data_IF_742443329741
#
_entry.id   IF_742443329741
#
_cell.length_a   1.000
_cell.length_b   1.000
_cell.length_c   1.000
_cell.angle_alpha   90.00
_cell.angle_beta   90.00
_cell.angle_gamma   90.00
#
_symmetry.space_group_name_H-M   'P 1'
#
loop_
_entity.id
_entity.type
_entity.pdbx_description
1 polymer ?
#
# COMPACT_ATOMS: atom_id res chain seq x y z
N UNK A 1 19.77 33.14 -17.80
CA UNK A 1 19.36 32.05 -16.60
C UNK A 1 18.84 30.30 -16.79
N UNK A 2 19.56 29.42 -16.40
CA UNK A 2 19.13 28.12 -16.41
C UNK A 2 17.75 28.13 -15.37
N UNK A 3 16.84 27.80 -16.72
CA UNK A 3 15.47 26.84 -16.28
C UNK A 3 15.93 25.62 -15.09
N UNK A 4 15.42 25.67 -13.94
CA UNK A 4 15.70 24.32 -13.18
C UNK A 4 14.47 23.32 -13.77
N UNK A 5 15.15 22.49 -14.21
CA UNK A 5 14.39 21.35 -14.83
C UNK A 5 13.50 20.46 -13.87
N UNK A 6 13.51 20.61 -12.66
CA UNK A 6 12.15 20.11 -11.61
C UNK A 6 11.22 21.11 -12.07
N UNK A 7 10.33 20.57 -12.39
CA UNK A 7 8.81 21.09 -12.44
C UNK A 7 8.33 21.10 -11.04
N UNK A 8 7.37 21.66 -10.75
CA UNK A 8 6.45 21.37 -9.29
C UNK A 8 6.19 20.16 -8.47
N UNK A 9 7.01 19.98 -7.51
CA UNK A 9 6.58 18.80 -6.75
C UNK A 9 5.34 18.37 -6.29
N UNK A 10 4.61 16.84 -7.08
CA UNK A 10 3.21 16.53 -6.78
C UNK A 10 2.98 16.83 -5.65
N UNK A 11 1.92 17.50 -4.93
CA UNK A 11 1.38 17.61 -3.75
C UNK A 11 0.64 16.32 -3.85
N UNK A 12 1.03 15.22 -3.34
CA UNK A 12 0.30 13.79 -3.41
C UNK A 12 -0.24 13.98 -1.80
N UNK A 13 -1.41 14.74 -1.92
CA UNK A 13 -2.22 15.21 -0.36
C UNK A 13 -2.90 13.32 -0.29
N UNK A 14 -2.43 13.07 1.36
CA UNK A 14 -2.70 11.70 1.78
C UNK A 14 -4.41 11.82 2.04
N UNK A 15 -5.21 11.22 1.47
CA UNK A 15 -6.68 10.73 1.70
C UNK A 15 -6.99 9.88 2.79
N UNK A 16 -7.27 10.39 3.87
CA UNK A 16 -7.93 9.97 4.93
C UNK A 16 -8.81 8.86 4.84
N UNK A 17 -8.93 7.56 5.06
CA UNK A 17 -9.62 6.65 5.21
C UNK A 17 -9.89 6.15 6.32
N UNK A 18 -11.50 6.17 7.43
CA UNK A 18 -11.26 5.05 8.21
C UNK A 18 -12.38 4.00 8.21
N UNK A 19 -11.67 2.89 8.40
CA UNK A 19 -12.07 1.33 7.68
C UNK A 19 -12.59 0.45 8.73
N UNK A 20 -13.75 -0.02 8.91
CA UNK A 20 -13.82 -1.09 10.16
C UNK A 20 -13.15 -2.23 9.69
N UNK A 21 -12.58 -3.62 9.98
CA UNK A 21 -11.51 -4.61 9.75
C UNK A 21 -12.70 -5.76 10.43
N UNK A 22 -12.76 -7.20 9.76
CA UNK A 22 -13.10 -7.89 10.57
C UNK A 22 -12.00 -8.75 11.55
N UNK A 23 -12.56 -9.22 12.88
CA UNK A 23 -11.83 -9.35 13.96
C UNK A 23 -10.84 -11.13 13.52
N UNK A 24 -11.48 -11.39 12.27
CA UNK A 24 -9.99 -12.95 11.86
C UNK A 24 -9.04 -11.74 10.96
N UNK A 25 -9.33 -11.05 9.78
CA UNK A 25 -8.42 -10.54 9.26
C UNK A 25 -7.58 -9.64 10.17
N UNK A 26 -7.80 -8.91 10.93
CA UNK A 26 -6.78 -8.12 12.19
C UNK A 26 -6.02 -9.41 12.60
N UNK A 27 -6.32 -10.31 13.21
CA UNK A 27 -5.85 -11.58 13.65
C UNK A 27 -4.44 -12.54 12.60
N UNK A 28 -5.09 -12.23 11.18
CA UNK A 28 -4.05 -12.83 10.15
C UNK A 28 -3.05 -11.27 9.51
N UNK A 29 -3.48 -10.37 9.64
CA UNK A 29 -2.19 -9.30 9.69
C UNK A 29 -1.15 -9.25 10.31
N UNK A 30 -1.99 -9.66 11.97
CA UNK A 30 -0.81 -9.99 13.32
C UNK A 30 -0.04 -10.95 12.77
N UNK A 31 -0.02 -12.53 12.51
CA UNK A 31 0.34 -13.05 12.46
C UNK A 31 1.38 -13.14 11.28
N UNK A 32 1.11 -12.40 10.24
CA UNK A 32 1.69 -11.59 9.09
C UNK A 32 2.72 -10.91 9.53
N UNK A 33 2.54 -9.75 10.34
CA UNK A 33 3.89 -9.08 10.54
C UNK A 33 4.80 -9.59 11.68
N UNK A 34 4.39 -10.61 12.10
CA UNK A 34 5.26 -11.40 13.03
C UNK A 34 6.26 -12.06 11.83
N UNK A 35 5.57 -12.94 11.18
CA UNK A 35 6.47 -13.74 10.08
C UNK A 35 7.47 -12.79 9.32
N UNK A 36 6.88 -11.61 8.80
CA UNK A 36 7.17 -10.57 7.86
C UNK A 36 8.74 -10.16 8.86
N UNK A 37 8.97 -9.63 10.37
CA UNK A 37 9.74 -9.31 11.19
C UNK A 37 10.68 -10.61 11.16
N UNK A 38 10.28 -11.98 11.37
CA UNK A 38 10.97 -12.95 11.61
C UNK A 38 12.18 -12.94 9.99
N UNK A 39 11.55 -13.29 9.31
CA UNK A 39 12.20 -13.13 7.74
C UNK A 39 13.20 -11.88 7.57
N UNK A 40 12.91 -10.87 8.12
CA UNK A 40 13.64 -9.39 7.78
C UNK A 40 14.46 -9.00 8.53
N UNK A 41 14.50 -9.86 9.92
CA UNK A 41 15.55 -9.22 11.17
C UNK A 41 15.09 -8.17 11.89
N UNK A 42 13.45 -7.49 11.12
CA UNK A 42 13.09 -6.34 12.04
C UNK A 42 12.05 -6.59 13.33
N UNK A 43 11.66 -5.52 13.80
CA UNK A 43 10.75 -5.81 14.41
C UNK A 43 9.33 -5.72 14.34
N UNK A 44 8.33 -6.72 14.44
CA UNK A 44 7.02 -6.74 14.30
C UNK A 44 6.42 -5.30 14.12
N UNK A 45 6.33 -4.85 12.76
CA UNK A 45 5.32 -4.18 12.17
C UNK A 45 3.93 -3.36 12.93
N UNK A 46 3.03 -2.83 12.85
CA UNK A 46 1.91 -2.65 13.34
C UNK A 46 0.96 -3.23 12.27
N UNK A 47 0.00 -4.17 12.37
CA UNK A 47 -0.87 -5.07 11.44
C UNK A 47 -1.25 -3.85 10.27
N UNK A 48 -1.64 -2.67 10.78
CA UNK A 48 -2.82 -1.68 10.26
C UNK A 48 -1.56 -0.97 8.84
N UNK A 49 -0.36 -0.66 9.49
CA UNK A 49 0.83 -0.16 8.17
C UNK A 49 0.94 -1.20 7.07
N UNK A 50 0.90 -2.37 7.28
CA UNK A 50 0.62 -3.47 6.12
C UNK A 50 -0.59 -3.34 4.59
N UNK A 51 -1.72 -2.86 5.56
CA UNK A 51 -2.77 -2.51 4.49
C UNK A 51 -2.29 -1.62 3.14
N UNK A 52 -1.67 -0.67 3.73
CA UNK A 52 -1.30 0.23 2.69
C UNK A 52 -0.68 -0.21 1.48
N UNK A 53 0.62 -0.88 1.59
CA UNK A 53 1.64 -1.82 1.07
C UNK A 53 0.78 -2.70 0.22
N UNK A 54 0.37 -3.73 1.07
CA UNK A 54 -0.01 -4.78 0.38
C UNK A 54 -1.59 -3.93 -0.50
N UNK A 55 -2.06 -3.60 -0.82
CA UNK A 55 -3.42 -3.14 -1.46
C UNK A 55 -2.58 -2.53 -2.82
N UNK A 56 -1.14 -1.48 -2.52
CA UNK A 56 -0.52 -0.78 -3.46
C UNK A 56 -0.28 -2.35 -4.32
N UNK A 57 0.71 -2.93 -3.65
CA UNK A 57 1.12 -4.44 -4.66
C UNK A 57 -0.34 -4.94 -5.53
N UNK A 58 -1.43 -5.61 -4.16
CA UNK A 58 -2.25 -5.81 -5.31
C UNK A 58 -2.56 -4.62 -6.46
N UNK A 59 -3.31 -3.86 -6.68
CA UNK A 59 -3.58 -3.03 -7.07
C UNK A 59 -2.35 -3.00 -8.56
N UNK A 60 -1.01 -3.04 -8.17
CA UNK A 60 0.07 -3.08 -9.33
C UNK A 60 0.08 -3.95 -10.25
N UNK A 61 0.00 -5.24 -9.37
CA UNK A 61 -0.04 -6.67 -9.95
C UNK A 61 -1.31 -7.40 -10.58
N UNK A 62 -2.16 -6.75 -10.57
CA UNK A 62 -3.52 -7.66 -10.99
C UNK A 62 -3.54 -6.83 -12.55
N UNK A 63 -3.74 -7.81 -13.17
CA UNK A 63 -3.35 -7.97 -14.70
C UNK A 63 -4.67 -8.01 -15.40
N UNK A 64 -5.94 -8.16 -14.39
CA UNK A 64 -7.45 -8.03 -14.86
C UNK A 64 -7.94 -6.87 -14.70
N UNK A 65 -7.40 -5.93 -13.56
CA UNK A 65 -8.26 -5.02 -13.07
C UNK A 65 -6.86 -3.71 -14.25
N UNK A 66 -5.73 -4.09 -14.70
CA UNK A 66 -4.79 -2.92 -15.42
C UNK A 66 -5.61 -3.08 -16.59
N UNK A 67 -6.16 -4.13 -17.50
CA UNK A 67 -6.60 -4.30 -18.28
C UNK A 67 -8.23 -3.78 -18.55
N UNK A 68 -8.93 -4.00 -17.48
CA UNK A 68 -10.23 -2.90 -17.12
C UNK A 68 -10.01 -1.88 -17.42
N UNK A 69 -9.05 -1.07 -16.58
CA UNK A 69 -8.39 0.21 -16.31
C UNK A 69 -8.36 0.66 -17.57
N UNK A 70 -7.53 0.36 -18.47
CA UNK A 70 -7.38 0.97 -20.19
C UNK A 70 -8.70 0.95 -20.90
N UNK A 71 -9.16 -0.20 -20.63
CA UNK A 71 -10.67 -0.13 -21.38
C UNK A 71 -12.12 0.93 -21.18
N UNK A 72 -11.70 1.13 -19.64
CA UNK A 72 -12.11 2.12 -19.31
C UNK A 72 -11.91 4.08 -19.25
N UNK A 73 -11.11 4.04 -20.04
CA UNK A 73 -10.14 5.52 -20.01
C UNK A 73 -9.71 5.22 -21.50
#
# INVERSE_FOLDING_TARGET
MAKLKLGPIADDKPVKITTELPASLHRDLVAYAEVLARETGQPATDPVKLIVPMLERFIATDRGFAKARRAAG
#
